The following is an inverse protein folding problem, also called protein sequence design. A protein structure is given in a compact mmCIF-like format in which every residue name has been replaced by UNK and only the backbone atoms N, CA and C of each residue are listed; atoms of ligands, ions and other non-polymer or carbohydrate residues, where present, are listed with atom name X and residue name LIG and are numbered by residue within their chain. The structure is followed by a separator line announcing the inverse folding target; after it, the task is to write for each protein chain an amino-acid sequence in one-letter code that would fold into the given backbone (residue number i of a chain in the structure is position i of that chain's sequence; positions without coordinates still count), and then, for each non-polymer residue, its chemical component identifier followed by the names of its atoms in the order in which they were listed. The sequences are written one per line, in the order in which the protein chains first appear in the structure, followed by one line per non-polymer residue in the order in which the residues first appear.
data_IF_283490071008
#
_entry.id   IF_283490071008
#
_cell.length_a   1.000
_cell.length_b   1.000
_cell.length_c   1.000
_cell.angle_alpha   90.00
_cell.angle_beta   90.00
_cell.angle_gamma   90.00
#
_symmetry.space_group_name_H-M   'P 1'
#
loop_
_entity.id
_entity.type
_entity.pdbx_description
1 polymer ?
#
# COMPACT_ATOMS: atom_id res chain seq x y z
N UNK A 1 -35.38 -12.13 -9.23
CA UNK A 1 -34.26 -13.01 -9.88
C UNK A 1 -33.47 -11.54 -10.47
N UNK A 2 -32.16 -11.85 -8.94
CA UNK A 2 -31.20 -10.79 -9.21
C UNK A 2 -30.15 -10.75 -10.92
N UNK A 3 -29.99 -9.55 -11.31
CA UNK A 3 -28.93 -9.83 -11.98
C UNK A 3 -27.80 -10.68 -12.02
N UNK A 4 -27.37 -11.02 -12.59
CA UNK A 4 -26.60 -12.88 -12.56
C UNK A 4 -25.32 -12.09 -12.97
N UNK A 5 -25.35 -10.45 -13.57
CA UNK A 5 -24.53 -9.97 -14.74
C UNK A 5 -23.15 -9.18 -14.14
N UNK A 6 -23.72 -8.60 -12.94
CA UNK A 6 -22.60 -7.57 -12.86
C UNK A 6 -21.72 -8.51 -11.63
N UNK A 7 -21.52 -9.83 -11.67
CA UNK A 7 -20.83 -10.78 -11.15
C UNK A 7 -19.64 -10.81 -11.65
N UNK A 8 -19.66 -10.73 -13.05
CA UNK A 8 -18.55 -10.96 -13.99
C UNK A 8 -17.56 -10.06 -14.54
N UNK A 9 -17.27 -8.93 -14.21
CA UNK A 9 -16.01 -8.21 -14.32
C UNK A 9 -15.58 -7.69 -12.63
N UNK A 10 -15.59 -8.23 -11.89
CA UNK A 10 -13.84 -8.51 -10.91
C UNK A 10 -12.69 -8.93 -11.46
N UNK A 11 -12.01 -7.98 -11.35
CA UNK A 11 -10.31 -8.31 -11.75
C UNK A 11 -9.64 -9.57 -11.36
N UNK A 12 -9.30 -9.49 -12.00
CA UNK A 12 -8.22 -11.03 -11.46
C UNK A 12 -7.58 -11.38 -9.80
N UNK A 13 -7.18 -9.51 -9.47
CA UNK A 13 -7.15 -9.28 -8.46
C UNK A 13 -7.88 -9.91 -6.98
N UNK A 14 -9.47 -9.42 -7.22
CA UNK A 14 -10.33 -9.42 -6.16
C UNK A 14 -11.24 -11.38 -6.23
N UNK A 15 -10.54 -12.07 -7.20
CA UNK A 15 -11.07 -13.09 -6.85
C UNK A 15 -10.40 -14.66 -6.09
N UNK A 16 -8.94 -13.74 -5.22
CA UNK A 16 -8.05 -14.99 -4.48
C UNK A 16 -7.55 -13.99 -3.35
N UNK A 17 -7.38 -14.70 -2.28
CA UNK A 17 -6.74 -13.80 -0.99
C UNK A 17 -5.22 -13.12 -1.66
N UNK A 18 -5.05 -11.82 -1.34
CA UNK A 18 -4.13 -11.01 -1.33
C UNK A 18 -3.49 -10.35 -0.31
N UNK A 19 -2.10 -10.53 -0.64
CA UNK A 19 -1.13 -9.88 0.86
C UNK A 19 -0.49 -9.07 0.62
N UNK A 20 -1.17 -7.75 1.06
CA UNK A 20 0.16 -6.72 1.04
C UNK A 20 0.48 -6.39 2.05
N UNK A 21 2.07 -5.77 2.28
CA UNK A 21 2.81 -5.63 3.55
C UNK A 21 3.55 -4.07 3.04
N UNK A 22 3.02 -3.10 4.34
CA UNK A 22 3.63 -1.37 3.89
C UNK A 22 4.85 -1.90 4.99
N UNK A 23 5.86 -1.23 4.76
CA UNK A 23 7.38 -1.48 5.53
C UNK A 23 8.00 -0.09 5.37
N UNK A 24 8.58 0.01 6.95
CA UNK A 24 9.13 1.38 6.94
C UNK A 24 9.68 1.71 8.35
N UNK A 25 10.51 2.99 8.59
CA UNK A 25 10.70 3.46 10.00
C UNK A 25 9.93 3.63 10.85
N UNK A 26 9.88 3.48 11.95
CA UNK A 26 9.02 4.04 13.12
C UNK A 26 8.54 5.59 12.65
N UNK A 27 6.90 5.55 13.02
CA UNK A 27 6.28 7.01 12.31
C UNK A 27 6.35 7.44 10.96
N UNK A 28 6.60 6.56 10.30
CA UNK A 28 6.12 7.05 8.95
C UNK A 28 5.02 6.73 8.11
N UNK A 29 3.97 6.48 9.50
CA UNK A 29 2.26 6.15 8.67
C UNK A 29 2.39 4.89 8.53
N UNK A 30 2.92 3.63 8.68
CA UNK A 30 2.49 2.52 8.04
C UNK A 30 1.44 1.85 8.44
N UNK A 31 1.07 1.89 10.10
CA UNK A 31 0.37 1.01 10.36
C UNK A 31 -0.78 2.05 10.43
N UNK A 32 -0.99 3.20 10.14
CA UNK A 32 -1.95 4.23 10.00
C UNK A 32 -2.80 3.62 8.27
N UNK A 33 -1.33 3.51 7.30
CA UNK A 33 -2.02 3.30 5.75
C UNK A 33 -2.72 1.83 5.85
N UNK A 34 -2.05 0.61 6.61
CA UNK A 34 -2.40 -0.74 7.11
C UNK A 34 -4.14 -0.65 7.09
N UNK A 35 -4.03 0.29 8.37
CA UNK A 35 -5.82 0.62 8.89
C UNK A 35 -6.15 0.87 7.58
N UNK A 36 -6.01 2.21 7.07
CA UNK A 36 -6.84 2.60 5.85
C UNK A 36 -6.85 1.41 4.88
N UNK A 37 -6.04 0.87 4.33
CA UNK A 37 -6.14 0.02 3.43
C UNK A 37 -7.22 -1.22 3.87
N UNK A 38 -7.32 -1.74 5.15
CA UNK A 38 -8.09 -2.56 5.40
C UNK A 38 -9.40 -1.79 5.58
N UNK A 39 -9.99 -0.67 6.03
CA UNK A 39 -11.08 -0.03 6.14
C UNK A 39 -11.45 0.14 4.61
N UNK A 40 -10.80 0.59 3.82
CA UNK A 40 -11.51 0.17 2.04
C UNK A 40 -11.88 -0.70 1.58
N UNK A 41 -11.14 -2.06 2.15
CA UNK A 41 -11.04 -3.23 1.69
C UNK A 41 -12.90 -3.82 2.23
N UNK A 42 -12.84 -4.04 3.66
CA UNK A 42 -13.67 -4.10 4.75
C UNK A 42 -15.30 -3.76 4.38
N UNK A 43 -14.95 -2.16 4.73
CA UNK A 43 -16.04 -1.43 5.02
C UNK A 43 -16.82 -0.56 4.08
N UNK A 44 -15.85 -0.56 2.22
CA UNK A 44 -16.47 0.14 1.33
C UNK A 44 -16.14 -1.07 0.36
N UNK A 45 -15.13 -2.25 0.43
CA UNK A 45 -15.63 -2.60 -1.12
C UNK A 45 -16.38 -4.25 -0.83
N UNK A 46 -16.43 -4.36 0.80
CA UNK A 46 -17.55 -5.32 1.04
C UNK A 46 -16.24 -7.06 0.84
N UNK A 47 -15.14 -6.40 1.36
CA UNK A 47 -14.19 -7.57 1.45
C UNK A 47 -14.11 -8.34 3.07
N UNK A 48 -13.99 -9.11 3.12
CA UNK A 48 -12.86 -10.02 3.83
C UNK A 48 -11.22 -9.55 4.33
N UNK A 49 -10.97 -9.04 5.29
CA UNK A 49 -9.87 -8.45 5.69
C UNK A 49 -9.55 -8.76 7.30
N UNK A 50 -8.10 -9.12 6.75
CA UNK A 50 -7.27 -9.28 8.48
C UNK A 50 -6.13 -8.16 8.37
N UNK A 51 -6.03 -6.99 8.78
CA UNK A 51 -4.64 -6.04 9.24
C UNK A 51 -3.50 -6.71 10.81
N UNK A 52 -2.88 -7.18 10.21
CA UNK A 52 -1.81 -6.96 11.79
C UNK A 52 -0.53 -6.13 11.39
N UNK A 53 0.17 -5.97 12.16
CA UNK A 53 1.17 -5.56 12.64
C UNK A 53 2.45 -5.64 13.12
N UNK A 54 3.40 -5.59 13.20
CA UNK A 54 4.75 -5.82 13.59
C UNK A 54 5.58 -4.51 14.05
N UNK A 55 5.57 -4.23 15.43
CA UNK A 55 6.53 -3.84 15.56
C UNK A 55 7.36 -4.09 16.84
N UNK A 56 8.60 -3.84 16.70
CA UNK A 56 9.62 -4.49 18.01
C UNK A 56 9.93 -3.39 18.68
N UNK A 57 10.57 -3.47 19.53
CA UNK A 57 11.09 -2.63 20.91
C UNK A 57 11.61 -1.48 20.84
N UNK A 58 12.18 -1.55 19.30
CA UNK A 58 12.92 -0.56 18.19
C UNK A 58 11.61 0.82 17.63
N UNK A 59 10.91 0.75 18.47
CA UNK A 59 9.68 2.28 18.29
C UNK A 59 10.36 3.20 18.22
N UNK A 60 11.65 3.13 18.20
CA UNK A 60 12.46 4.63 18.19
C UNK A 60 13.64 4.37 16.96
N UNK A 61 13.31 3.57 16.25
CA UNK A 61 14.39 3.63 15.09
C UNK A 61 14.18 2.58 14.22
N UNK A 62 13.66 1.63 14.40
CA UNK A 62 13.77 0.06 13.61
C UNK A 62 12.34 -0.18 12.25
N UNK A 63 12.61 -1.12 11.65
CA UNK A 63 11.62 -1.20 10.67
C UNK A 63 10.61 -2.11 11.17
N UNK A 64 8.98 -0.98 11.04
CA UNK A 64 7.90 -1.73 11.26
C UNK A 64 7.18 -2.00 9.98
N UNK A 65 6.22 -2.61 10.32
CA UNK A 65 5.33 -2.97 8.88
C UNK A 65 4.14 -3.81 9.19
N UNK A 66 2.84 -3.28 8.17
CA UNK A 66 1.88 -3.67 8.79
C UNK A 66 1.43 -4.28 7.62
N UNK A 67 0.76 -5.59 7.52
CA UNK A 67 0.19 -6.86 6.32
C UNK A 67 -1.51 -6.58 6.83
N UNK A 68 -1.81 -6.40 5.39
CA UNK A 68 -3.31 -6.38 5.13
C UNK A 68 -3.40 -7.15 4.64
N UNK A 69 -4.08 -8.89 4.82
CA UNK A 69 -4.68 -9.63 4.15
C UNK A 69 -5.71 -9.25 3.44
N UNK A 70 -6.69 -9.79 2.38
CA UNK A 70 -7.44 -8.93 1.97
C UNK A 70 -8.19 -10.09 0.83
N UNK A 71 -9.53 -10.62 1.02
CA UNK A 71 -10.35 -11.95 0.28
C UNK A 71 -11.67 -11.27 0.11
N UNK A 72 -11.98 -12.17 -1.24
CA UNK A 72 -13.68 -12.55 -1.08
C UNK A 72 -13.75 -13.52 -0.62
N UNK A 73 -13.62 -14.56 0.13
CA UNK A 73 -13.89 -15.33 0.78
C UNK A 73 -12.86 -15.27 2.34
N UNK A 74 -14.17 -16.01 3.40
CA UNK A 74 -13.19 -15.65 4.81
C UNK A 74 -11.80 -16.42 4.97
N UNK A 75 -11.45 -15.89 5.97
CA UNK A 75 -9.60 -15.61 6.08
C UNK A 75 -9.83 -16.58 7.21
N UNK A 76 -8.83 -17.65 6.72
CA UNK A 76 -8.89 -18.65 8.08
C UNK A 76 -7.15 -18.42 8.63
N UNK A 77 -6.38 -17.98 7.98
CA UNK A 77 -4.89 -17.77 8.32
C UNK A 77 -4.67 -16.13 8.58
N UNK A 78 -4.60 -15.43 9.39
CA UNK A 78 -3.94 -14.28 9.72
C UNK A 78 -2.46 -13.09 9.32
N UNK A 79 -1.43 -14.18 8.88
CA UNK A 79 -0.55 -14.06 8.88
C UNK A 79 -0.22 -13.60 7.62
N UNK A 80 0.26 -12.47 6.56
CA UNK A 80 1.06 -12.43 5.58
C UNK A 80 2.80 -13.43 5.04
N UNK A 81 2.50 -13.90 4.40
CA UNK A 81 4.12 -15.16 4.06
C UNK A 81 4.81 -14.56 2.87
N UNK A 82 3.69 -14.40 2.03
CA UNK A 82 4.14 -14.31 0.87
C UNK A 82 3.52 -13.08 -0.17
N UNK A 83 3.66 -11.54 0.18
CA UNK A 83 2.85 -10.95 -0.01
C UNK A 83 3.17 -10.71 -1.40
N UNK A 84 1.54 -10.06 -2.84
CA UNK A 84 1.97 -10.12 -3.61
C UNK A 84 2.17 -8.69 -4.09
N UNK A 85 2.32 -7.43 -3.17
CA UNK A 85 2.29 -6.25 -3.22
C UNK A 85 3.37 -5.36 -1.86
N UNK A 86 4.21 -4.86 -2.38
CA UNK A 86 5.25 -4.35 -1.10
C UNK A 86 4.93 -2.82 -1.28
N UNK A 87 5.07 -2.12 0.00
CA UNK A 87 5.43 -0.83 -0.19
C UNK A 87 6.48 -0.60 1.00
N UNK A 88 7.41 -0.22 0.55
CA UNK A 88 8.76 0.21 1.63
C UNK A 88 9.30 1.40 0.89
N UNK A 89 9.18 2.01 2.53
CA UNK A 89 9.47 3.21 2.80
C UNK A 89 11.03 3.69 3.69
N UNK A 90 11.90 2.94 3.80
CA UNK A 90 13.04 2.65 4.41
C UNK A 90 13.80 1.76 3.90
N UNK A 91 15.43 1.87 4.53
CA UNK A 91 16.22 1.04 3.72
C UNK A 91 16.41 -0.03 4.41
N UNK A 92 16.13 0.10 5.76
CA UNK A 92 16.24 -1.16 6.71
C UNK A 92 14.85 -2.08 6.50
N UNK A 93 13.73 -1.60 6.05
CA UNK A 93 12.76 -2.10 5.96
C UNK A 93 13.01 -2.73 4.42
N UNK A 94 13.63 -2.02 3.44
CA UNK A 94 13.81 -3.21 2.28
C UNK A 94 14.61 -3.93 2.71
N UNK A 95 16.10 -4.09 2.81
CA UNK A 95 16.94 -5.08 3.45
C UNK A 95 16.16 -6.00 3.92
N UNK A 96 15.53 -6.15 4.97
CA UNK A 96 14.54 -7.26 5.76
C UNK A 96 13.16 -7.87 5.55
N UNK A 97 12.04 -7.01 4.08
CA UNK A 97 11.15 -7.72 3.74
C UNK A 97 11.13 -7.56 2.59
N UNK A 98 11.71 -7.17 1.45
CA UNK A 98 12.35 -7.19 -0.15
C UNK A 98 11.97 -8.38 -0.81
N UNK A 99 12.86 -9.37 -0.45
CA UNK A 99 12.50 -11.09 -0.39
C UNK A 99 11.43 -11.53 0.05
N UNK A 100 10.77 -11.23 0.67
CA UNK A 100 9.56 -11.88 0.97
C UNK A 100 8.08 -11.87 -0.59
N UNK A 101 8.42 -11.21 -1.42
CA UNK A 101 7.52 -10.45 -2.10
C UNK A 101 7.71 -11.84 -3.06
N UNK A 102 5.78 -12.10 -3.26
CA UNK A 102 5.94 -13.29 -4.40
C UNK A 102 6.47 -13.08 -5.81
N UNK A 103 6.54 -14.31 -6.55
CA UNK A 103 6.89 -14.28 -7.51
C UNK A 103 5.76 -14.04 -8.74
N UNK A 104 6.28 -12.46 -9.23
CA UNK A 104 4.93 -11.94 -10.20
C UNK A 104 4.94 -10.13 -9.23
N UNK A 105 4.85 -10.49 -8.31
CA UNK A 105 4.60 -9.22 -6.91
C UNK A 105 5.04 -8.18 -7.48
N UNK A 106 4.52 -6.98 -6.82
CA UNK A 106 4.90 -5.78 -7.32
C UNK A 106 5.76 -5.17 -6.04
N UNK A 107 6.72 -4.75 -5.83
CA UNK A 107 7.77 -4.14 -4.67
C UNK A 107 7.83 -2.53 -5.46
N UNK A 108 6.93 -1.68 -4.47
CA UNK A 108 7.14 -0.14 -4.64
C UNK A 108 8.08 0.78 -3.05
N UNK A 109 9.36 1.09 -4.03
CA UNK A 109 9.82 1.80 -2.91
C UNK A 109 10.23 3.15 -3.18
N UNK A 110 10.56 3.76 -1.68
CA UNK A 110 10.48 5.34 -1.89
C UNK A 110 12.28 5.55 -2.54
N UNK A 111 11.94 6.04 -3.75
CA UNK A 111 13.54 5.87 -4.44
C UNK A 111 14.48 7.14 -3.53
N UNK A 112 13.89 7.87 -2.98
CA UNK A 112 14.35 9.16 -2.13
C UNK A 112 14.98 8.80 -0.69
N UNK A 113 14.56 7.09 -0.72
CA UNK A 113 15.21 6.85 0.96
C UNK A 113 15.41 5.06 0.57
N UNK A 114 15.52 5.29 -0.38
CA UNK A 114 15.64 3.35 -0.86
C UNK A 114 16.52 3.39 -1.81
N UNK A 115 17.97 2.42 -1.39
CA UNK A 115 18.68 2.19 -2.97
C UNK A 115 18.03 0.58 -3.25
N UNK A 116 17.94 0.56 -4.25
CA UNK A 116 17.14 -0.68 -4.95
C UNK A 116 18.41 -1.23 -4.88
N UNK A 117 19.25 -2.64 -4.01
CA UNK A 117 20.43 -3.74 -3.78
C UNK A 117 20.14 -5.29 -4.53
N UNK A 118 19.02 -5.46 -4.64
CA UNK A 118 19.18 -7.15 -5.22
C UNK A 118 18.15 -7.34 -6.16
N UNK A 119 18.54 -8.34 -6.94
CA UNK A 119 17.63 -8.67 -7.81
C UNK A 119 16.75 -10.05 -7.48
N UNK A 120 15.21 -9.54 -7.48
CA UNK A 120 14.50 -10.51 -6.98
C UNK A 120 14.16 -11.82 -7.27
N UNK A 121 14.45 -11.76 -8.28
CA UNK A 121 14.12 -13.24 -9.18
C UNK A 121 12.73 -12.88 -10.52
N UNK A 122 12.43 -13.83 -10.88
CA UNK A 122 11.47 -13.65 -12.33
C UNK A 122 10.05 -13.19 -11.74
N UNK A 123 10.01 -12.60 -12.64
CA UNK A 123 8.71 -12.07 -12.93
C UNK A 123 8.33 -10.43 -11.75
N UNK A 124 9.28 -10.53 -10.82
CA UNK A 124 9.15 -9.09 -9.88
C UNK A 124 9.10 -7.75 -10.81
N UNK A 125 7.64 -6.95 -10.40
CA UNK A 125 8.24 -5.57 -10.58
C UNK A 125 8.60 -4.84 -9.14
N UNK A 126 9.91 -4.07 -9.81
CA UNK A 126 10.20 -3.42 -8.54
C UNK A 126 10.14 -1.83 -9.23
N UNK A 127 9.83 -0.77 -8.57
CA UNK A 127 9.71 0.17 -8.93
C UNK A 127 10.23 1.35 -7.80
N UNK A 128 10.76 2.26 -7.72
CA UNK A 128 11.10 3.26 -7.16
C UNK A 128 10.35 4.71 -7.75
N UNK A 129 9.83 5.54 -6.82
CA UNK A 129 9.05 6.73 -6.51
C UNK A 129 9.78 7.85 -5.70
N UNK A 130 9.69 8.39 -5.93
CA UNK A 130 10.26 9.68 -4.74
C UNK A 130 9.49 10.44 -3.89
N UNK A 131 8.83 9.59 -2.98
CA UNK A 131 7.41 10.27 -2.61
C UNK A 131 7.78 10.86 -1.40
N UNK A 132 9.06 10.71 -0.44
CA UNK A 132 9.51 11.14 0.75
C UNK A 132 9.84 12.70 0.08
N UNK A 133 10.50 12.43 -1.04
CA UNK A 133 10.49 14.09 -1.53
C UNK A 133 9.59 14.89 -2.06
N UNK A 134 9.14 14.48 -3.07
CA UNK A 134 7.43 15.04 -3.41
C UNK A 134 6.61 15.20 -2.54
N UNK A 135 6.67 14.58 -1.38
CA UNK A 135 5.65 15.05 0.08
C UNK A 135 5.97 16.32 0.53
N UNK A 136 7.63 16.32 0.62
CA UNK A 136 8.19 17.82 1.28
C UNK A 136 7.86 18.60 0.17
N UNK A 137 8.60 18.64 -0.95
CA UNK A 137 8.98 19.91 -1.96
C UNK A 137 7.21 20.10 -2.16
N UNK A 138 5.95 19.06 -2.32
CA UNK A 138 4.76 20.08 -3.02
C UNK A 138 3.81 20.14 -1.81
N UNK A 139 3.89 19.29 -0.72
CA UNK A 139 2.70 19.12 0.38
C UNK A 139 3.67 19.78 1.70
N UNK A 140 5.12 19.89 1.76
CA UNK A 140 5.53 20.85 2.86
C UNK A 140 5.95 19.55 3.84
N UNK A 141 5.50 18.62 4.06
CA UNK A 141 5.02 17.59 5.00
C UNK A 141 5.15 15.89 4.49
N UNK A 142 6.58 15.83 5.03
CA UNK A 142 7.01 14.41 4.55
C UNK A 142 6.26 13.32 5.06
N UNK A 143 5.43 13.31 6.22
CA UNK A 143 4.64 12.32 6.78
C UNK A 143 3.79 12.05 6.46
N UNK A 144 3.26 12.45 4.84
CA UNK A 144 2.08 11.94 4.13
C UNK A 144 2.94 10.81 2.86
N UNK A 145 4.08 10.99 3.04
CA UNK A 145 4.12 9.86 2.10
C UNK A 145 3.75 8.69 1.63
N UNK A 146 3.96 8.03 2.98
CA UNK A 146 3.30 6.49 2.77
C UNK A 146 1.83 6.58 2.01
N UNK A 147 0.95 7.53 2.31
CA UNK A 147 -0.14 7.46 1.63
C UNK A 147 -0.75 7.95 0.48
N UNK A 148 0.58 8.85 -0.19
CA UNK A 148 0.87 9.07 -1.87
C UNK A 148 1.16 7.45 -2.24
N UNK A 149 2.46 6.60 -1.83
CA UNK A 149 2.58 5.68 -1.83
C UNK A 149 1.35 4.37 -1.75
N UNK A 150 0.95 4.56 -1.22
CA UNK A 150 -0.23 3.55 -0.69
C UNK A 150 -1.24 4.35 -2.30
N UNK A 151 -1.46 4.77 -2.24
CA UNK A 151 -2.27 5.30 -3.71
C UNK A 151 -1.99 4.52 -4.96
N UNK A 152 -0.55 5.04 -5.44
CA UNK A 152 0.41 4.38 -6.01
C UNK A 152 0.39 2.60 -5.97
N UNK A 153 -0.15 2.00 -5.01
CA UNK A 153 0.09 0.61 -4.68
C UNK A 153 -1.15 0.87 -5.02
N UNK A 154 -2.68 0.86 -4.88
CA UNK A 154 -3.76 0.84 -5.20
C UNK A 154 -4.32 0.73 -6.39
N UNK A 155 -3.43 1.93 -7.27
CA UNK A 155 -4.25 2.24 -8.56
C UNK A 155 -3.20 1.49 -9.50
N UNK A 156 -1.97 0.69 -9.46
CA UNK A 156 -1.21 -0.32 -9.85
C UNK A 156 -1.82 -1.89 -9.65
N UNK A 157 -2.11 -2.04 -8.01
CA UNK A 157 -2.69 -3.71 -8.13
C UNK A 157 -4.39 -3.78 -8.13
N UNK A 158 -5.07 -2.56 -8.05
CA UNK A 158 -6.53 -2.62 -7.86
C UNK A 158 -7.15 -3.54 -6.54
N UNK A 159 -6.27 -3.44 -5.74
CA UNK A 159 -6.59 -4.66 -4.61
C UNK A 159 -7.92 -4.12 -4.06
N UNK A 160 -8.59 -2.98 -3.60
CA UNK A 160 -9.48 -1.87 -3.56
C UNK A 160 -9.42 -1.24 -4.87
N UNK A 161 -11.04 -0.52 -4.30
CA UNK A 161 -11.43 0.79 -5.43
C UNK A 161 -10.64 1.74 -5.62
N UNK A 162 -10.43 3.07 -5.57
CA UNK A 162 -9.81 4.09 -5.24
C UNK A 162 -10.66 5.30 -4.39
N UNK A 163 -11.98 4.64 -5.19
CA UNK A 163 -13.49 5.51 -4.09
C UNK A 163 -13.38 5.11 -2.19
N UNK A 164 -13.27 3.69 -2.67
CA UNK A 164 -12.91 3.29 -1.39
C UNK A 164 -11.71 3.65 -0.25
N UNK A 165 -11.02 3.47 -0.83
CA UNK A 165 -9.49 3.83 -0.21
C UNK A 165 -9.66 5.67 -0.22
N UNK A 166 -10.22 6.62 -1.03
CA UNK A 166 -10.75 8.13 -0.61
C UNK A 166 -11.45 8.23 0.38
N UNK A 167 -12.56 6.94 0.86
CA UNK A 167 -13.60 7.24 1.83
C UNK A 167 -12.81 6.81 3.08
N UNK A 168 -11.48 5.78 3.13
CA UNK A 168 -11.03 5.40 4.38
C UNK A 168 -10.22 6.34 4.68
N UNK A 169 -9.37 7.30 3.96
CA UNK A 169 -8.58 7.99 4.24
C UNK A 169 -9.45 9.11 4.83
N UNK A 170 -10.61 9.88 4.44
CA UNK A 170 -11.47 10.89 4.34
C UNK A 170 -11.77 10.52 6.35
N UNK A 171 -12.20 8.95 6.58
CA UNK A 171 -12.99 8.28 8.08
C UNK A 171 -12.10 8.29 8.87
N UNK A 172 -10.91 8.08 8.56
CA UNK A 172 -9.71 7.42 9.51
C UNK A 172 -9.07 8.87 10.08
N UNK A 173 -8.61 9.83 8.83
CA UNK A 173 -7.63 10.92 9.53
C UNK A 173 -9.25 11.81 10.08
N UNK A 174 -8.35 12.50 11.02
CA UNK A 174 -9.74 13.56 11.75
C UNK A 174 -9.05 15.12 11.04
N UNK A 175 -9.98 16.35 11.56
CA UNK A 175 -9.47 17.63 11.24
C UNK A 175 -8.45 18.24 10.26
N UNK A 176 -7.38 18.83 10.96
CA UNK A 176 -7.04 19.79 9.56
C UNK A 176 -5.11 18.87 9.40
N UNK A 177 -5.56 17.74 9.65
CA UNK A 177 -4.76 17.16 8.46
C UNK A 177 -5.33 15.89 7.52
N UNK A 178 -6.52 15.76 7.23
CA UNK A 178 -7.56 15.17 6.51
C UNK A 178 -7.54 15.85 5.02
N UNK A 179 -7.23 16.77 4.64
CA UNK A 179 -7.19 17.48 3.55
C UNK A 179 -5.74 17.54 2.90
N UNK A 180 -4.73 17.36 3.92
CA UNK A 180 -3.31 17.16 3.36
C UNK A 180 -3.32 15.59 3.15
N UNK A 181 -4.02 14.40 3.50
CA UNK A 181 -3.77 13.22 3.11
C UNK A 181 -4.57 12.89 1.68
N UNK A 182 -5.37 13.62 1.75
CA UNK A 182 -6.55 13.74 0.39
C UNK A 182 -5.80 14.13 -0.61
N UNK A 183 -4.75 15.31 -0.48
CA UNK A 183 -4.28 15.52 -1.51
C UNK A 183 -3.01 14.92 -1.52
N UNK A 184 -2.16 13.88 -0.56
CA UNK A 184 -1.20 13.33 -0.91
C UNK A 184 -1.70 12.09 -1.46
N UNK A 185 -2.70 11.24 -1.19
CA UNK A 185 -3.37 9.93 -1.64
C UNK A 185 -3.67 10.57 -3.61
N UNK A 186 -4.48 11.45 -3.98
CA UNK A 186 -5.00 12.00 -5.05
C UNK A 186 -3.18 11.93 -5.99
N UNK A 187 -2.57 12.80 -5.22
CA UNK A 187 -1.07 12.91 -5.70
C UNK A 187 -0.28 11.50 -6.22
N UNK A 188 -0.52 11.06 -5.40
CA UNK A 188 -0.21 9.31 -5.29
C UNK A 188 -0.93 8.27 -6.48
N UNK A 189 -1.82 8.69 -7.03
CA UNK A 189 -3.15 7.91 -8.35
C UNK A 189 -2.10 9.18 -9.01
N UNK A 190 -1.76 10.46 -9.33
CA UNK A 190 -1.13 10.61 -10.45
C UNK A 190 0.24 10.47 -10.63
N UNK A 191 0.78 10.01 -9.72
CA UNK A 191 2.41 9.33 -9.80
C UNK A 191 2.12 8.19 -10.54
N UNK A 192 1.27 7.49 -10.40
CA UNK A 192 0.90 5.91 -10.42
C UNK A 192 0.77 6.01 -12.12
N UNK A 193 -0.23 7.23 -12.55
CA UNK A 193 -0.44 7.28 -13.91
C UNK A 193 0.64 7.58 -14.69
N UNK A 194 1.54 8.62 -14.24
CA UNK A 194 2.44 9.05 -14.76
C UNK A 194 3.74 8.41 -15.18
N UNK A 195 4.22 7.81 -14.04
CA UNK A 195 4.68 6.07 -14.46
C UNK A 195 4.66 5.59 -15.07
N UNK A 196 3.32 5.16 -15.89
CA UNK A 196 2.42 4.04 -16.50
C UNK A 196 3.33 4.85 -18.17
N UNK A 197 2.55 6.15 -18.13
CA UNK A 197 2.80 6.60 -19.13
C UNK A 197 4.30 7.03 -19.59
N UNK A 198 4.99 6.69 -18.60
CA UNK A 198 6.85 6.92 -18.82
C UNK A 198 7.07 8.59 -19.11
N UNK A 199 6.16 9.14 -17.98
CA UNK A 199 6.44 10.88 -18.38
C UNK A 199 6.95 11.61 -16.63
N UNK A 200 7.95 11.04 -16.12
CA UNK A 200 8.72 10.71 -14.65
C UNK A 200 9.85 11.09 -14.93
#
# INVERSE_FOLDING_TARGET
MGDRTAVQELSRTQRRRHEVRLAGSGGQGLILAGIILAEAAGLYDGLHVVQTQVYGPESRGGASRADVIISPDEIDYPKATTPQALLVMSQDAYDRFARTLAPGGLLLHDSSMVEHRYVLGEGRRVVGLPFTRVALEELGRAIVATIMGLGVLVAWTGVVTPGALEKAVAGRVSGGTRELNLMALRRGFDLARQAREGTL
#
